data_IF_101577348866
#
_entry.id   IF_101577348866
#
_cell.length_a   1.000
_cell.length_b   1.000
_cell.length_c   1.000
_cell.angle_alpha   90.00
_cell.angle_beta   90.00
_cell.angle_gamma   90.00
#
_symmetry.space_group_name_H-M   'P 1'
#
loop_
_entity.id
_entity.type
_entity.pdbx_description
1 polymer ?
#
# COMPACT_ATOMS: atom_id res chain seq x y z
N UNK A 1 9.80 -18.25 -91.85
CA UNK A 1 9.97 -18.32 -90.47
C UNK A 1 9.01 -17.27 -89.82
N UNK A 2 7.96 -16.87 -89.56
CA UNK A 2 7.53 -15.99 -88.04
C UNK A 2 7.70 -16.24 -87.49
N UNK A 3 8.52 -14.74 -86.23
CA UNK A 3 8.48 -14.78 -84.76
C UNK A 3 7.42 -14.46 -84.52
N UNK A 4 6.89 -15.23 -83.22
CA UNK A 4 5.88 -14.89 -82.57
C UNK A 4 5.73 -14.25 -81.23
N UNK A 5 5.68 -12.87 -81.71
CA UNK A 5 5.84 -11.98 -80.14
C UNK A 5 4.92 -12.12 -79.07
N UNK A 6 5.50 -12.80 -78.07
CA UNK A 6 4.00 -13.30 -76.72
C UNK A 6 4.60 -11.39 -75.82
N UNK A 7 3.06 -10.81 -75.74
CA UNK A 7 2.97 -9.56 -75.55
C UNK A 7 2.70 -9.98 -73.99
N UNK A 8 3.44 -10.35 -72.27
CA UNK A 8 3.01 -10.46 -72.15
C UNK A 8 2.28 -9.33 -70.85
N UNK A 9 1.17 -9.77 -70.55
CA UNK A 9 0.00 -8.81 -70.17
C UNK A 9 0.71 -8.46 -68.46
N UNK A 10 0.80 -7.49 -68.26
CA UNK A 10 1.29 -6.91 -66.64
C UNK A 10 -0.40 -6.92 -66.09
N UNK A 11 -0.75 -7.99 -65.12
CA UNK A 11 -2.39 -7.25 -64.39
C UNK A 11 -2.13 -6.88 -63.74
N UNK A 12 -3.27 -5.57 -63.70
CA UNK A 12 -3.45 -4.03 -63.81
C UNK A 12 -2.98 -4.50 -62.36
N UNK A 13 -2.50 -3.41 -61.40
CA UNK A 13 -1.79 -3.26 -60.13
C UNK A 13 -3.60 -2.35 -59.52
N UNK A 14 -4.21 -3.05 -58.51
CA UNK A 14 -5.23 -2.56 -58.50
C UNK A 14 -5.35 -1.46 -57.15
N UNK A 15 -4.99 -0.24 -57.09
CA UNK A 15 -5.21 0.96 -56.03
C UNK A 15 -6.21 0.32 -54.97
N UNK A 16 -6.27 0.72 -54.07
CA UNK A 16 -6.91 0.90 -52.99
C UNK A 16 -7.92 1.60 -53.11
N UNK A 17 -9.23 1.60 -52.47
CA UNK A 17 -10.92 1.84 -52.74
C UNK A 17 -11.02 2.75 -51.62
N UNK A 18 -11.43 4.52 -51.94
CA UNK A 18 -11.90 4.86 -50.63
C UNK A 18 -12.57 3.95 -49.05
N UNK A 19 -13.60 3.23 -50.21
CA UNK A 19 -14.03 2.31 -48.91
C UNK A 19 -13.22 1.43 -47.89
N UNK A 20 -12.56 0.65 -48.79
CA UNK A 20 -11.33 -0.11 -48.43
C UNK A 20 -10.72 0.68 -47.00
N UNK A 21 -10.36 1.84 -47.46
CA UNK A 21 -9.50 2.71 -46.63
C UNK A 21 -10.09 3.45 -45.27
N UNK A 22 -11.72 3.77 -45.57
CA UNK A 22 -12.31 4.14 -44.69
C UNK A 22 -12.90 2.83 -43.54
N UNK A 23 -13.33 1.56 -43.79
CA UNK A 23 -13.28 0.82 -43.11
C UNK A 23 -11.78 -0.39 -42.48
N UNK A 24 -11.06 0.36 -42.82
CA UNK A 24 -9.68 0.40 -42.20
C UNK A 24 -9.40 1.14 -40.72
N UNK A 25 -9.64 2.41 -41.14
CA UNK A 25 -9.45 3.24 -40.30
C UNK A 25 -10.68 3.29 -39.50
N UNK A 26 -12.18 2.55 -39.40
CA UNK A 26 -12.71 2.40 -38.53
C UNK A 26 -11.97 1.49 -37.62
N UNK A 27 -11.54 0.57 -38.01
CA UNK A 27 -11.42 -0.54 -37.49
C UNK A 27 -9.80 -0.59 -36.57
N UNK A 28 -9.42 0.17 -37.22
CA UNK A 28 -7.77 0.64 -36.87
C UNK A 28 -8.64 1.95 -35.07
N UNK A 29 -9.64 2.55 -35.64
CA UNK A 29 -9.74 3.57 -34.04
C UNK A 29 -10.15 2.56 -33.32
N UNK A 30 -11.00 1.49 -33.43
CA UNK A 30 -11.80 0.95 -32.34
C UNK A 30 -10.54 0.15 -31.74
N UNK A 31 -9.73 -0.60 -32.40
CA UNK A 31 -8.60 -1.01 -31.86
C UNK A 31 -7.84 -0.26 -30.84
N UNK A 32 -7.40 0.88 -31.37
CA UNK A 32 -6.95 2.06 -30.88
C UNK A 32 -7.54 2.55 -29.41
N UNK A 33 -8.72 2.36 -29.54
CA UNK A 33 -9.61 2.57 -28.40
C UNK A 33 -10.01 1.84 -27.39
N UNK A 34 -9.80 0.51 -27.73
CA UNK A 34 -9.60 -0.85 -26.50
C UNK A 34 -8.05 -0.74 -25.52
N UNK A 35 -7.20 0.08 -26.16
CA UNK A 35 -6.00 0.13 -25.84
C UNK A 35 -5.65 1.24 -24.65
N UNK A 36 -6.59 2.27 -24.74
CA UNK A 36 -6.22 3.10 -23.95
C UNK A 36 -6.70 3.20 -22.20
N UNK A 37 -7.45 2.29 -22.19
CA UNK A 37 -8.05 1.96 -20.89
C UNK A 37 -7.45 1.79 -19.37
N UNK A 38 -5.78 0.48 -19.99
CA UNK A 38 -5.31 -0.07 -19.02
C UNK A 38 -3.85 0.39 -18.31
N UNK A 39 -3.64 1.64 -18.46
CA UNK A 39 -2.45 2.32 -18.02
C UNK A 39 -2.49 3.13 -16.77
N UNK A 40 -4.17 3.44 -16.69
CA UNK A 40 -4.18 3.96 -14.67
C UNK A 40 -4.15 3.25 -13.89
N UNK A 41 -5.36 1.71 -13.86
CA UNK A 41 -5.22 0.96 -13.20
C UNK A 41 -4.31 0.21 -12.56
N UNK A 42 -2.93 0.15 -13.37
CA UNK A 42 -1.77 -0.57 -13.12
C UNK A 42 -0.71 -0.10 -11.92
N UNK A 43 -0.49 1.28 -11.93
CA UNK A 43 -0.36 2.01 -10.44
C UNK A 43 -0.42 1.65 -9.38
N UNK A 44 -1.59 1.53 -9.17
CA UNK A 44 -2.89 1.51 -7.66
C UNK A 44 -2.97 0.38 -7.47
N UNK A 45 -2.16 -0.83 -8.73
CA UNK A 45 -2.77 -2.09 -8.08
C UNK A 45 -1.44 -2.57 -7.50
N UNK A 46 -0.27 -2.13 -8.29
CA UNK A 46 1.15 -1.82 -7.87
C UNK A 46 1.39 -1.28 -6.33
N UNK A 47 0.84 -0.33 -6.07
CA UNK A 47 1.01 0.53 -4.72
C UNK A 47 0.33 -0.21 -3.61
N UNK A 48 -0.96 -0.99 -4.10
CA UNK A 48 -1.86 -1.61 -2.83
C UNK A 48 -1.02 -3.26 -2.66
N UNK A 49 -0.20 -3.51 -3.51
CA UNK A 49 0.80 -4.63 -3.10
C UNK A 49 1.47 -4.46 -2.53
N UNK A 50 2.31 -3.59 -3.11
CA UNK A 50 3.57 -2.79 -1.85
C UNK A 50 3.10 -2.52 -0.63
N UNK A 51 2.03 -1.69 -0.12
CA UNK A 51 1.62 -1.22 1.14
C UNK A 51 1.32 -2.61 1.73
N UNK A 52 0.96 -3.64 1.09
CA UNK A 52 0.56 -5.18 1.42
C UNK A 52 1.71 -5.69 2.03
N UNK A 53 2.57 -5.46 1.31
CA UNK A 53 4.01 -6.27 1.61
C UNK A 53 4.76 -5.19 2.95
N UNK A 54 4.56 -4.48 3.02
CA UNK A 54 5.15 -3.36 4.10
C UNK A 54 4.39 -4.00 5.42
N UNK A 55 2.69 -3.73 5.35
CA UNK A 55 1.79 -4.74 6.18
C UNK A 55 2.66 -5.70 7.23
N UNK A 56 3.03 -6.80 6.13
CA UNK A 56 3.31 -8.09 6.72
C UNK A 56 4.63 -7.97 7.05
N UNK A 57 5.93 -6.89 6.71
CA UNK A 57 6.98 -6.47 7.21
C UNK A 57 6.97 -5.71 8.86
N UNK A 58 5.87 -5.03 8.93
CA UNK A 58 5.55 -4.13 9.93
C UNK A 58 5.11 -5.26 11.20
N UNK A 59 4.41 -5.88 10.87
CA UNK A 59 3.80 -7.31 11.40
C UNK A 59 5.02 -8.28 12.17
N UNK A 60 5.95 -8.24 11.08
CA UNK A 60 7.27 -9.35 11.29
C UNK A 60 8.42 -8.69 12.10
N UNK A 61 8.34 -6.84 12.25
CA UNK A 61 8.98 -6.08 12.95
C UNK A 61 8.58 -6.00 14.35
N UNK A 62 7.47 -6.08 14.62
CA UNK A 62 7.07 -5.59 16.01
C UNK A 62 6.86 -6.79 16.65
N UNK A 63 6.65 -8.50 16.40
CA UNK A 63 7.09 -9.67 16.62
C UNK A 63 8.22 -9.55 16.93
N UNK A 64 9.78 -9.26 16.06
CA UNK A 64 10.78 -9.34 16.54
C UNK A 64 10.84 -8.18 17.64
N UNK A 65 10.29 -7.08 17.72
CA UNK A 65 10.48 -6.23 18.86
C UNK A 65 10.37 -6.92 20.14
N UNK A 66 8.58 -7.05 20.25
CA UNK A 66 8.84 -8.23 21.22
C UNK A 66 8.95 -9.19 21.84
N UNK A 67 9.67 -9.87 20.84
CA UNK A 67 10.75 -11.08 21.63
C UNK A 67 11.86 -10.56 22.18
N UNK A 68 12.53 -9.08 21.77
CA UNK A 68 13.98 -8.85 21.89
C UNK A 68 13.40 -8.19 23.22
N UNK A 69 12.41 -7.08 23.30
CA UNK A 69 12.30 -5.81 24.36
C UNK A 69 11.21 -6.54 25.59
N UNK A 70 10.60 -7.99 25.02
CA UNK A 70 9.46 -8.36 25.89
C UNK A 70 8.30 -7.40 26.13
N UNK A 71 8.30 -6.48 25.27
CA UNK A 71 7.20 -5.32 25.14
C UNK A 71 7.05 -4.46 23.65
N UNK A 72 5.83 -4.68 23.27
CA UNK A 72 5.12 -3.83 22.10
C UNK A 72 5.97 -2.24 22.12
N UNK A 73 6.43 -0.99 20.86
CA UNK A 73 7.18 -0.03 21.10
C UNK A 73 5.51 0.49 21.23
N UNK A 74 5.86 1.74 22.29
CA UNK A 74 5.09 2.61 22.42
C UNK A 74 4.59 3.40 21.09
N UNK A 75 3.59 3.78 20.47
CA UNK A 75 3.06 4.71 19.53
C UNK A 75 4.29 6.32 19.52
N UNK A 76 4.56 6.55 18.71
CA UNK A 76 5.59 7.97 18.47
C UNK A 76 4.58 8.95 18.06
N UNK A 77 4.57 10.46 18.91
CA UNK A 77 4.00 11.47 18.70
C UNK A 77 4.40 12.74 18.11
N UNK A 78 5.91 12.49 18.25
CA UNK A 78 6.63 13.67 17.67
C UNK A 78 6.33 13.79 16.69
N UNK A 79 6.40 15.29 16.17
CA UNK A 79 5.66 16.18 14.88
C UNK A 79 6.33 16.74 14.25
N UNK A 80 7.91 16.95 14.90
CA UNK A 80 8.86 17.54 13.74
C UNK A 80 10.04 16.51 13.48
N UNK A 81 10.18 16.64 12.63
CA UNK A 81 11.01 16.17 11.48
C UNK A 81 12.42 16.31 11.57
N UNK A 82 12.22 17.61 12.33
CA UNK A 82 14.06 17.75 12.63
C UNK A 82 14.65 17.52 14.21
N UNK A 83 13.70 16.85 14.67
CA UNK A 83 13.67 16.43 16.30
C UNK A 83 14.25 15.09 16.09
N UNK A 84 15.15 14.77 16.64
CA UNK A 84 16.17 13.21 17.40
C UNK A 84 15.15 12.30 17.35
N UNK A 85 13.96 12.36 17.99
CA UNK A 85 13.23 11.70 18.49
C UNK A 85 12.31 11.36 17.43
N UNK A 86 11.83 12.15 16.42
CA UNK A 86 10.95 11.20 15.35
C UNK A 86 11.48 10.47 14.71
N UNK A 87 9.83 9.72 14.70
CA UNK A 87 10.09 7.84 14.54
C UNK A 87 10.50 7.19 15.59
N UNK A 88 10.83 7.72 16.35
CA UNK A 88 10.96 6.41 17.82
C UNK A 88 10.22 6.71 18.80
N UNK A 89 9.87 5.55 19.38
CA UNK A 89 8.43 5.41 20.29
C UNK A 89 9.04 6.20 21.68
N UNK A 90 7.65 6.41 22.01
CA UNK A 90 7.69 7.67 23.15
C UNK A 90 8.09 7.12 24.03
N UNK A 91 8.70 7.36 25.17
CA UNK A 91 9.23 7.09 26.58
C UNK A 91 8.16 6.62 27.33
N UNK A 92 6.91 6.62 27.05
CA UNK A 92 5.76 6.49 28.38
C UNK A 92 4.40 6.47 26.70
N UNK A 93 3.73 5.42 26.83
CA UNK A 93 2.67 4.53 26.45
C UNK A 93 1.69 5.78 27.04
N UNK A 94 0.85 6.80 26.27
CA UNK A 94 -0.26 7.40 26.09
C UNK A 94 -1.46 6.17 25.62
N UNK A 95 -2.06 5.75 26.71
CA UNK A 95 -2.70 4.72 25.87
C UNK A 95 -4.45 4.75 25.40
N UNK A 96 -4.25 6.08 25.84
CA UNK A 96 -6.09 7.12 25.15
C UNK A 96 -5.71 7.74 23.91
N UNK A 97 -4.66 7.70 23.46
CA UNK A 97 -4.57 8.54 21.95
C UNK A 97 -4.09 7.28 20.80
N UNK A 98 -4.50 7.37 19.64
CA UNK A 98 -4.16 6.77 18.50
C UNK A 98 -2.77 7.81 18.31
N UNK A 99 -1.44 6.67 17.40
CA UNK A 99 -0.16 7.80 17.16
C UNK A 99 0.33 6.88 15.80
N UNK A 100 1.65 7.17 15.56
CA UNK A 100 1.98 6.82 14.14
C UNK A 100 2.61 5.48 14.72
N UNK A 101 3.16 4.30 13.73
CA UNK A 101 4.37 3.65 13.85
C UNK A 101 5.23 3.53 14.18
N UNK A 102 6.08 3.33 15.08
CA UNK A 102 7.71 4.27 15.71
C UNK A 102 8.41 3.84 14.17
N UNK A 103 8.53 3.75 13.44
CA UNK A 103 9.13 3.16 12.30
C UNK A 103 11.02 3.30 12.17
N UNK A 104 11.08 4.10 12.83
CA UNK A 104 13.15 3.92 13.04
C UNK A 104 13.45 2.92 14.05
N UNK A 105 12.93 2.58 15.26
CA UNK A 105 13.58 1.90 15.89
C UNK A 105 12.83 0.14 15.37
N UNK A 106 11.70 -0.05 14.45
CA UNK A 106 11.49 -1.28 13.56
C UNK A 106 12.22 -1.28 12.72
N UNK A 107 13.35 -0.45 11.92
CA UNK A 107 14.05 -0.16 10.92
C UNK A 107 12.97 -0.38 9.43
N UNK A 108 11.82 0.04 9.48
CA UNK A 108 10.81 0.23 8.67
C UNK A 108 10.71 1.14 7.61
N UNK A 109 10.29 1.80 6.51
CA UNK A 109 9.68 2.81 5.94
C UNK A 109 8.86 3.70 6.61
N UNK A 110 9.38 4.94 6.48
CA UNK A 110 8.32 6.03 7.44
C UNK A 110 6.91 5.90 7.04
N UNK A 111 6.42 5.82 5.57
CA UNK A 111 5.24 5.79 4.78
C UNK A 111 4.97 4.24 4.01
N UNK A 112 3.54 4.54 3.77
CA UNK A 112 3.04 3.21 3.09
C UNK A 112 3.67 4.09 1.28
N UNK A 113 3.25 2.90 0.19
CA UNK A 113 3.61 3.04 -0.79
C UNK A 113 2.53 4.47 -1.59
N UNK A 114 1.90 5.12 -1.21
CA UNK A 114 1.28 6.55 -1.53
C UNK A 114 1.81 7.58 -0.67
N UNK A 115 2.56 7.21 0.58
CA UNK A 115 2.78 8.30 0.88
C UNK A 115 4.08 9.22 0.91
N UNK A 116 4.37 10.44 1.62
CA UNK A 116 4.91 11.44 1.10
C UNK A 116 5.88 11.60 2.51
N UNK A 117 7.36 11.80 2.59
CA UNK A 117 8.28 12.28 3.83
C UNK A 117 7.43 14.01 4.39
N UNK A 118 7.48 14.10 5.29
CA UNK A 118 7.12 15.30 5.72
C UNK A 118 8.92 15.74 6.25
N UNK A 119 8.61 17.24 5.55
CA UNK A 119 10.32 18.29 5.94
C UNK A 119 9.73 19.33 6.90
N UNK A 120 8.63 19.42 6.93
CA UNK A 120 7.96 20.75 8.58
C UNK A 120 7.06 19.84 9.33
N UNK A 121 7.41 20.25 10.45
CA UNK A 121 6.21 20.03 11.13
C UNK A 121 4.63 20.61 10.82
N UNK A 122 4.46 21.68 9.93
CA UNK A 122 2.93 21.76 9.19
C UNK A 122 2.51 21.01 8.33
N UNK A 123 3.73 20.18 7.90
CA UNK A 123 3.06 19.19 7.00
C UNK A 123 1.87 18.05 6.80
N UNK A 124 1.33 17.90 5.89
CA UNK A 124 0.21 16.47 5.92
C UNK A 124 0.85 15.29 6.41
N UNK A 125 0.21 14.61 6.96
CA UNK A 125 1.00 13.33 7.90
C UNK A 125 0.40 11.72 6.68
N UNK A 126 0.26 12.39 5.15
CA UNK A 126 0.02 11.81 4.53
C UNK A 126 0.94 10.13 3.88
N UNK A 127 0.21 9.49 4.01
CA UNK A 127 0.31 7.70 3.81
C UNK A 127 1.09 7.20 5.16
N UNK A 128 1.23 8.32 6.49
CA UNK A 128 1.77 7.52 7.85
C UNK A 128 1.14 6.62 7.98
N UNK A 129 1.63 5.38 8.82
CA UNK A 129 0.52 4.03 9.29
C UNK A 129 0.80 4.42 10.47
N UNK A 130 -0.76 4.08 10.93
CA UNK A 130 -1.65 4.28 11.74
C UNK A 130 -1.07 3.33 13.11
N UNK A 131 -0.93 3.49 14.15
CA UNK A 131 -0.60 2.32 15.20
C UNK A 131 -1.45 2.67 16.52
N UNK A 132 -2.00 1.91 17.21
CA UNK A 132 -2.71 1.44 18.26
C UNK A 132 -2.10 0.45 18.71
N UNK A 133 -1.81 0.09 20.09
CA UNK A 133 -0.89 -0.56 20.74
C UNK A 133 -1.71 -0.95 22.02
N UNK A 134 -2.15 -2.56 22.39
CA UNK A 134 -2.57 -2.73 23.58
C UNK A 134 -2.12 -2.56 24.53
N UNK A 135 -2.70 -1.76 25.78
CA UNK A 135 -1.87 -1.33 26.77
C UNK A 135 -0.65 -2.07 27.40
N UNK A 136 -1.37 -2.78 28.00
CA UNK A 136 -0.72 -4.19 28.97
C UNK A 136 0.73 -4.83 28.13
N UNK A 137 0.78 -4.29 26.77
CA UNK A 137 1.59 -5.37 25.71
C UNK A 137 2.87 -4.08 25.57
N UNK A 138 2.58 -3.39 25.92
CA UNK A 138 3.44 -1.48 25.55
C UNK A 138 4.14 -0.79 26.78
N UNK A 139 3.85 -1.98 28.20
CA UNK A 139 4.68 -1.47 29.22
C UNK A 139 6.06 -1.74 29.07
N UNK A 140 6.87 -0.56 29.69
CA UNK A 140 8.49 -0.95 29.67
C UNK A 140 8.72 -1.42 30.61
N UNK A 141 10.26 -2.98 30.62
CA UNK A 141 10.17 -3.43 31.45
C UNK A 141 9.38 -4.17 32.30
N UNK A 142 8.27 -4.69 32.11
CA UNK A 142 6.91 -6.11 32.23
C UNK A 142 7.41 -6.73 30.65
N UNK A 143 8.21 -7.73 31.10
CA UNK A 143 7.91 -8.84 29.72
C UNK A 143 6.81 -9.23 29.59
N UNK A 144 5.98 -9.49 28.32
CA UNK A 144 5.38 -10.60 28.15
C UNK A 144 5.40 -11.91 28.57
N UNK A 145 4.59 -12.59 28.78
CA UNK A 145 4.28 -13.63 29.42
C UNK A 145 3.18 -14.46 28.81
N UNK A 146 2.79 -15.89 29.43
CA UNK A 146 2.14 -16.59 28.25
C UNK A 146 0.62 -16.43 29.30
N UNK A 147 1.05 -16.02 30.56
CA UNK A 147 -0.01 -15.60 31.53
C UNK A 147 -0.47 -14.18 30.94
N UNK A 148 -0.22 -13.65 30.60
CA UNK A 148 -0.44 -12.22 29.88
C UNK A 148 -1.71 -12.44 29.13
N UNK A 149 -2.98 -11.72 29.71
CA UNK A 149 -4.04 -11.64 29.44
C UNK A 149 -4.12 -10.23 28.10
N UNK A 150 -4.26 -9.86 27.44
CA UNK A 150 -4.80 -8.63 26.42
C UNK A 150 -5.65 -7.95 26.60
N UNK A 151 -5.70 -7.06 27.35
CA UNK A 151 -6.73 -6.21 27.36
C UNK A 151 -8.17 -6.10 25.99
N UNK A 152 -8.87 -6.37 26.91
CA UNK A 152 -10.43 -7.18 26.04
C UNK A 152 -10.87 -5.55 25.04
N UNK A 153 -10.83 -5.05 25.22
CA UNK A 153 -11.53 -3.27 24.97
C UNK A 153 -11.08 -3.47 23.55
N UNK A 154 -10.14 -3.96 22.65
CA UNK A 154 -9.94 -3.53 21.45
C UNK A 154 -10.74 -4.56 20.60
N UNK A 155 -11.51 -3.71 19.93
CA UNK A 155 -12.92 -4.23 19.05
C UNK A 155 -12.74 -3.89 17.99
N UNK A 156 -12.12 -4.84 16.97
CA UNK A 156 -12.74 -4.52 15.40
C UNK A 156 -13.64 -4.73 14.86
N UNK A 157 -15.05 -3.36 14.17
CA UNK A 157 -15.98 -3.84 13.89
C UNK A 157 -16.00 -3.63 12.19
N UNK A 158 -16.58 -4.01 11.45
CA UNK A 158 -16.94 -4.04 10.66
C UNK A 158 -18.29 -3.14 10.15
N UNK A 159 -18.27 -1.30 10.10
CA UNK A 159 -18.78 -0.07 9.87
C UNK A 159 -20.17 -0.39 9.28
N UNK A 160 -20.31 -1.58 8.30
CA UNK A 160 -21.69 -1.76 7.55
C UNK A 160 -22.46 -2.18 8.61
N UNK A 161 -21.99 -3.42 9.08
CA UNK A 161 -22.61 -4.61 9.79
C UNK A 161 -22.77 -4.22 11.25
N UNK A 162 -21.20 -3.95 11.68
CA UNK A 162 -21.20 -3.64 13.07
C UNK A 162 -20.46 -4.90 14.05
N UNK A 163 -20.60 -6.26 12.55
CA UNK A 163 -19.94 -7.14 13.59
C UNK A 163 -18.21 -7.20 13.73
N UNK A 164 -17.97 -8.08 14.83
CA UNK A 164 -16.48 -8.35 15.10
C UNK A 164 -15.66 -8.68 13.92
N UNK A 165 -14.68 -8.03 13.56
CA UNK A 165 -14.12 -8.40 12.68
C UNK A 165 -12.88 -9.89 12.77
N UNK A 166 -12.55 -9.75 14.31
CA UNK A 166 -11.81 -10.50 14.61
C UNK A 166 -12.20 -11.78 15.46
N UNK A 167 -12.35 -12.67 15.00
CA UNK A 167 -12.75 -14.06 15.33
C UNK A 167 -12.42 -14.65 16.93
N UNK A 168 -12.85 -14.21 18.27
CA UNK A 168 -12.13 -14.39 19.78
C UNK A 168 -10.73 -14.41 19.69
N UNK A 169 -9.46 -13.90 18.41
CA UNK A 169 -8.23 -13.94 18.63
C UNK A 169 -8.58 -12.49 19.91
N UNK A 170 -7.18 -12.77 20.93
CA UNK A 170 -6.94 -10.94 21.53
C UNK A 170 -6.03 -10.43 20.58
N UNK A 171 -6.33 -9.21 20.18
CA UNK A 171 -5.38 -8.34 19.64
C UNK A 171 -4.51 -7.95 20.61
N UNK A 172 -2.98 -7.65 19.81
CA UNK A 172 -1.75 -7.30 20.16
C UNK A 172 -1.97 -5.59 20.02
N UNK A 173 -2.11 -5.36 18.86
CA UNK A 173 -1.53 -4.15 17.98
C UNK A 173 -2.80 -3.66 16.97
N UNK A 174 -3.11 -2.51 16.44
CA UNK A 174 -3.79 -2.30 14.94
C UNK A 174 -2.94 -1.49 14.62
N UNK A 175 -2.33 -2.01 13.30
CA UNK A 175 -1.63 -0.74 12.28
C UNK A 175 -2.75 -0.53 11.10
N UNK A 176 -2.77 0.16 10.76
CA UNK A 176 -3.38 0.41 9.05
C UNK A 176 -2.33 1.36 8.49
N UNK A 177 -2.81 1.46 7.21
CA UNK A 177 -2.41 2.70 6.02
C UNK A 177 -4.08 3.20 5.80
N UNK A 178 -3.32 4.72 5.63
CA UNK A 178 -4.39 5.89 5.44
C UNK A 178 -4.69 5.80 4.23
N UNK A 179 -4.16 5.56 2.75
CA UNK A 179 -4.36 5.22 2.39
C UNK A 179 -3.96 6.69 1.58
N UNK A 180 -3.87 7.11 0.31
CA UNK A 180 -3.98 8.05 -0.71
C UNK A 180 -5.08 9.10 0.07
#
# INVERSE_FOLDING_TARGET
MPQLTSRHARPPQGGFTLVELAVTLLVVTILASMLLIPLTGREAIRTRQETGRQLEAIREALIGYAIIHGSLPCPTHETNPASVDYGLPDASCNQTVEGYLPWRILGLPQTDAWGVTRLAPGDPWLGYWRYRVVPILAVDGTPIQATTVPDLDLDVRDVVTGQLMVDDKALAALVYSTGP
#
